data_IF_624686771879
#
_entry.id   IF_624686771879
#
_cell.length_a   1.000
_cell.length_b   1.000
_cell.length_c   1.000
_cell.angle_alpha   90.00
_cell.angle_beta   90.00
_cell.angle_gamma   90.00
#
_symmetry.space_group_name_H-M   'P 1'
#
loop_
_entity.id
_entity.type
_entity.pdbx_description
1 polymer ?
#
# COMPACT_ATOMS: atom_id res chain seq x y z
N UNK A 1 10.37 5.05 -7.80
CA UNK A 1 8.54 5.15 -7.60
C UNK A 1 8.54 3.42 -8.38
N UNK A 2 7.49 3.33 -7.89
CA UNK A 2 7.13 1.66 -8.66
C UNK A 2 5.02 2.31 -9.25
N UNK A 3 5.65 1.89 -10.27
CA UNK A 3 4.42 2.23 -10.88
C UNK A 3 3.38 1.05 -11.53
N UNK A 4 1.81 1.09 -11.97
CA UNK A 4 1.41 0.18 -12.15
C UNK A 4 1.10 -1.01 -11.36
N UNK A 5 0.49 -0.87 -9.95
CA UNK A 5 0.15 -1.53 -8.94
C UNK A 5 -1.33 -1.86 -9.64
N UNK A 6 -2.12 -1.16 -10.54
CA UNK A 6 -3.29 -2.02 -11.04
C UNK A 6 -3.37 -2.81 -11.62
N UNK A 7 -2.19 -3.83 -12.16
CA UNK A 7 -2.06 -4.31 -13.04
C UNK A 7 -1.07 -5.53 -12.44
N UNK A 8 -1.73 -7.09 -12.54
CA UNK A 8 -0.88 -7.91 -11.69
C UNK A 8 0.47 -7.66 -11.75
N UNK A 9 1.11 -7.88 -10.59
CA UNK A 9 3.15 -7.56 -10.96
C UNK A 9 2.89 -8.32 -9.75
N UNK A 10 4.50 -8.34 -9.55
CA UNK A 10 5.49 -8.93 -8.72
C UNK A 10 4.79 -8.49 -7.28
N UNK A 11 5.18 -9.20 -6.06
CA UNK A 11 5.06 -8.95 -4.88
C UNK A 11 5.94 -7.65 -4.60
N UNK A 12 5.35 -6.50 -4.09
CA UNK A 12 6.24 -5.53 -3.24
C UNK A 12 8.07 -5.54 -2.68
N UNK A 13 8.14 -6.93 -2.12
CA UNK A 13 8.88 -6.78 -1.24
C UNK A 13 10.30 -7.73 -2.63
N UNK A 14 9.87 -8.34 -3.47
CA UNK A 14 10.55 -9.05 -4.26
C UNK A 14 11.32 -7.20 -5.62
N UNK A 15 10.36 -6.78 -5.68
CA UNK A 15 10.77 -5.44 -6.10
C UNK A 15 11.76 -4.89 -5.25
N UNK A 16 11.44 -4.61 -4.35
CA UNK A 16 12.32 -3.47 -3.14
C UNK A 16 13.82 -4.59 -3.36
N UNK A 17 13.36 -5.82 -2.89
CA UNK A 17 15.00 -6.56 -3.04
C UNK A 17 15.82 -6.92 -4.55
N UNK A 18 15.24 -6.55 -5.59
CA UNK A 18 15.07 -6.56 -6.73
C UNK A 18 16.08 -5.27 -7.40
N UNK A 19 15.53 -3.94 -6.44
CA UNK A 19 16.23 -2.83 -6.59
C UNK A 19 17.25 -2.44 -5.82
N UNK A 20 17.28 -2.95 -4.59
CA UNK A 20 18.86 -3.10 -3.56
C UNK A 20 19.89 -3.90 -4.33
N UNK A 21 19.44 -5.18 -4.64
CA UNK A 21 20.53 -5.32 -5.61
C UNK A 21 21.07 -5.05 -6.84
N UNK A 22 20.13 -4.80 -7.72
CA UNK A 22 20.83 -4.05 -8.74
C UNK A 22 21.56 -2.64 -8.59
N UNK A 23 20.78 -1.86 -7.64
CA UNK A 23 21.53 -0.54 -7.66
C UNK A 23 22.34 -0.37 -6.69
N UNK A 24 22.68 -1.46 -5.60
CA UNK A 24 23.28 -1.35 -4.42
C UNK A 24 22.95 -0.40 -3.63
N UNK A 25 22.13 0.03 -3.58
CA UNK A 25 21.45 1.21 -2.33
C UNK A 25 20.71 0.78 -1.46
N UNK A 26 20.55 0.88 0.01
CA UNK A 26 19.46 0.82 0.85
C UNK A 26 18.15 1.48 0.50
N UNK A 27 17.07 0.18 0.43
CA UNK A 27 15.85 1.22 -0.28
C UNK A 27 15.27 1.34 1.23
N UNK A 28 14.55 2.13 1.26
CA UNK A 28 13.39 2.26 2.62
C UNK A 28 11.64 2.87 1.90
N UNK A 29 11.07 1.96 1.92
CA UNK A 29 9.46 2.27 1.69
C UNK A 29 8.85 3.81 2.31
N UNK A 30 8.25 4.74 1.79
CA UNK A 30 7.69 5.46 2.14
C UNK A 30 5.90 5.38 1.93
N UNK A 31 5.78 4.40 1.41
CA UNK A 31 4.61 4.07 1.10
C UNK A 31 4.16 2.72 0.50
N UNK A 32 3.21 2.02 1.15
CA UNK A 32 3.24 0.46 0.92
C UNK A 32 1.88 0.38 0.37
N UNK A 33 1.68 -0.55 -0.67
CA UNK A 33 0.12 -0.80 -1.15
C UNK A 33 -0.31 -1.90 -0.71
N UNK A 34 -1.66 -1.74 -0.87
CA UNK A 34 -2.51 -2.76 -0.32
C UNK A 34 -3.18 -3.92 -1.30
N UNK A 35 -2.68 -4.71 -1.25
CA UNK A 35 -2.79 -5.35 -2.25
C UNK A 35 -2.67 -5.36 -3.92
N UNK A 36 -2.67 -5.89 -4.88
CA UNK A 36 -2.25 -5.56 -6.22
C UNK A 36 -3.12 -5.98 -6.72
N UNK A 37 -2.77 -5.59 -8.27
CA UNK A 37 -4.18 -6.23 -9.63
C UNK A 37 -5.35 -5.43 -9.54
N UNK A 38 -6.17 -6.72 -9.44
CA UNK A 38 -7.64 -6.10 -9.52
C UNK A 38 -8.05 -5.96 -8.07
N UNK A 39 -7.28 -6.53 -7.22
CA UNK A 39 -7.72 -6.68 -5.42
C UNK A 39 -7.01 -5.26 -5.01
N UNK A 40 -6.40 -4.71 -5.80
CA UNK A 40 -5.58 -3.10 -5.43
C UNK A 40 -6.50 -2.08 -4.56
N UNK A 41 -6.50 -2.23 -3.27
CA UNK A 41 -7.29 -1.08 -2.53
C UNK A 41 -6.99 0.77 -2.45
N UNK A 42 -5.75 0.56 -2.39
CA UNK A 42 -5.20 2.22 -2.38
C UNK A 42 -3.40 1.01 -1.90
N UNK A 43 -3.43 2.77 -1.29
CA UNK A 43 -1.95 2.56 -1.02
C UNK A 43 -1.80 3.16 0.78
N UNK A 44 -1.12 2.69 1.78
CA UNK A 44 -0.90 3.57 2.85
C UNK A 44 0.25 3.95 2.74
N UNK A 45 0.57 5.90 3.58
CA UNK A 45 1.83 6.15 3.49
C UNK A 45 2.36 5.52 5.37
N UNK A 46 3.30 5.47 4.76
CA UNK A 46 3.87 5.33 6.01
C UNK A 46 4.76 6.84 6.85
N UNK A 47 4.81 7.04 6.01
CA UNK A 47 5.34 8.57 6.82
C UNK A 47 4.52 9.79 7.12
N UNK A 48 3.18 10.18 6.03
CA UNK A 48 2.16 11.37 6.61
C UNK A 48 1.15 9.97 7.60
N UNK A 49 1.07 8.88 7.80
CA UNK A 49 0.04 8.17 8.69
C UNK A 49 -1.10 8.31 8.28
N UNK A 50 -1.20 7.80 6.61
CA UNK A 50 -2.62 8.56 5.56
C UNK A 50 -3.08 7.50 5.06
N UNK A 51 -3.98 6.81 4.58
CA UNK A 51 -4.61 5.68 3.76
C UNK A 51 -5.26 6.40 2.36
N UNK A 52 -4.35 6.39 1.16
CA UNK A 52 -4.91 6.71 0.67
C UNK A 52 -5.73 5.40 -0.39
N UNK A 53 -6.93 5.82 -0.76
CA UNK A 53 -7.86 4.49 -1.47
C UNK A 53 -8.00 4.87 -2.53
N UNK A 54 -7.78 3.46 -3.47
CA UNK A 54 -8.18 3.26 -5.16
C UNK A 54 -9.32 2.97 -5.10
N UNK A 55 -9.68 3.61 -5.73
CA UNK A 55 -11.12 3.10 -6.47
C UNK A 55 -11.08 3.20 -7.83
N UNK A 56 -11.42 2.14 -8.74
CA UNK A 56 -11.35 1.55 -10.21
C UNK A 56 -12.14 2.86 -10.90
N UNK A 57 -12.87 3.01 -10.14
CA UNK A 57 -14.36 4.23 -11.25
C UNK A 57 -13.60 5.42 -10.96
N UNK A 58 -13.20 5.98 -12.55
CA UNK A 58 -12.20 7.46 -12.64
C UNK A 58 -13.50 8.58 -12.13
N UNK A 59 -14.33 8.43 -11.68
CA UNK A 59 -15.30 9.69 -11.33
C UNK A 59 -15.19 10.14 -9.98
N UNK A 60 -14.88 9.12 -9.27
CA UNK A 60 -14.47 9.80 -7.67
C UNK A 60 -12.98 10.18 -7.34
N UNK A 61 -13.19 11.26 -6.91
CA UNK A 61 -11.85 11.41 -6.07
C UNK A 61 -11.56 10.78 -5.03
N UNK A 62 -10.03 10.37 -4.93
CA UNK A 62 -9.66 9.06 -4.05
C UNK A 62 -10.02 9.96 -3.02
N UNK A 63 -10.49 8.52 -2.07
CA UNK A 63 -10.44 8.94 -0.55
C UNK A 63 -9.32 9.22 -0.09
N UNK A 64 -8.87 10.02 0.84
CA UNK A 64 -7.49 9.66 1.76
C UNK A 64 -8.68 9.90 2.69
N UNK A 65 -7.99 8.80 3.36
CA UNK A 65 -8.56 8.69 5.27
C UNK A 65 -6.57 8.77 6.57
N UNK A 66 -7.04 9.60 7.21
CA UNK A 66 -5.65 10.17 7.94
C UNK A 66 -6.38 9.04 8.91
N UNK A 67 -4.78 8.48 8.89
CA UNK A 67 -5.16 7.67 10.55
C UNK A 67 -3.71 7.71 11.47
N UNK A 68 -4.07 7.53 12.77
CA UNK A 68 -3.14 8.10 13.68
C UNK A 68 -2.20 6.56 13.99
N UNK A 69 -2.36 5.60 13.84
CA UNK A 69 -1.76 4.47 14.16
C UNK A 69 -1.80 3.33 12.65
N UNK A 70 -1.81 2.14 12.82
CA UNK A 70 -1.68 1.13 12.54
C UNK A 70 -2.68 0.27 12.46
N UNK A 71 -2.68 0.13 13.81
CA UNK A 71 -3.82 -0.29 14.56
C UNK A 71 -5.20 0.07 14.58
N UNK A 72 -5.33 1.38 13.59
CA UNK A 72 -6.54 2.11 13.71
C UNK A 72 -7.53 1.60 13.04
N UNK A 73 -9.00 1.39 13.56
CA UNK A 73 -9.84 0.96 13.00
C UNK A 73 -10.48 1.46 11.94
N UNK A 74 -10.31 2.47 11.25
CA UNK A 74 -10.60 3.34 10.12
C UNK A 74 -10.12 2.26 9.29
N UNK A 75 -8.80 1.75 9.39
CA UNK A 75 -8.31 0.80 7.91
C UNK A 75 -8.66 -0.51 7.59
N UNK A 76 -9.12 -1.34 9.35
CA UNK A 76 -9.81 -2.25 8.91
C UNK A 76 -11.34 -1.85 8.57
N UNK A 77 -12.40 -0.72 8.57
CA UNK A 77 -14.02 0.07 7.99
C UNK A 77 -13.07 0.29 6.19
N UNK A 78 -11.92 0.98 6.18
CA UNK A 78 -11.87 1.07 4.62
C UNK A 78 -11.41 -0.42 3.66
N UNK A 79 -10.52 -1.13 3.77
CA UNK A 79 -9.79 -2.10 3.29
C UNK A 79 -10.54 -3.40 3.86
N UNK A 80 -11.21 -3.81 4.95
CA UNK A 80 -11.21 -4.43 5.39
C UNK A 80 -10.36 -5.35 6.38
N UNK A 81 -10.66 -6.31 7.40
CA UNK A 81 -9.84 -6.82 8.22
C UNK A 81 -9.15 -7.65 7.83
N UNK A 82 -9.45 -8.61 7.11
CA UNK A 82 -8.37 -9.13 6.72
C UNK A 82 -7.26 -8.89 5.66
N UNK A 83 -7.20 -7.73 4.73
CA UNK A 83 -5.96 -6.87 3.90
C UNK A 83 -5.76 -5.82 4.84
N UNK A 84 -6.39 -4.87 5.99
CA UNK A 84 -5.65 -4.91 6.88
C UNK A 84 -4.48 -5.47 8.07
N UNK A 85 -5.08 -6.96 8.34
CA UNK A 85 -4.02 -7.46 9.10
C UNK A 85 -2.88 -8.08 8.17
N UNK A 86 -3.37 -7.91 6.90
CA UNK A 86 -2.22 -8.19 6.19
C UNK A 86 -1.37 -7.13 6.20
N UNK A 87 -1.06 -6.03 5.32
CA UNK A 87 -0.73 -4.88 5.81
C UNK A 87 0.18 -4.79 7.12
N UNK A 88 -0.81 -4.97 8.04
CA UNK A 88 0.40 -4.70 9.12
C UNK A 88 1.43 -5.55 9.52
N UNK A 89 0.98 -7.39 8.57
CA UNK A 89 2.03 -8.01 9.07
C UNK A 89 3.19 -7.45 7.96
N UNK A 90 2.62 -7.02 6.85
CA UNK A 90 4.14 -6.31 5.97
C UNK A 90 4.77 -5.15 6.16
N UNK A 91 4.16 -4.79 7.38
CA UNK A 91 4.82 -3.25 8.03
C UNK A 91 5.58 -3.87 9.43
N UNK A 92 5.66 -4.92 9.95
CA UNK A 92 5.90 -5.42 11.31
C UNK A 92 7.63 -5.73 10.67
#
# INVERSE_FOLDING_TARGET
>A
FVNKLDREGRDPFEILDELESELKIKVRPLSWPINIGAKFKGVYNIYEHSLDLFTPNKQKVSERVEISSLDDPRIDESVGETDAAKLREDLE
#
